data_IF_775174080228
#
_entry.id   IF_775174080228
#
_cell.length_a   1.000
_cell.length_b   1.000
_cell.length_c   1.000
_cell.angle_alpha   90.00
_cell.angle_beta   90.00
_cell.angle_gamma   90.00
#
_symmetry.space_group_name_H-M   'P 1'
#
loop_
_entity.id
_entity.type
_entity.pdbx_description
1 polymer ?
#
# COMPACT_ATOMS: atom_id res chain seq x y z
N UNK A 1 22.52 -3.53 -34.05
CA UNK A 1 20.97 -3.66 -33.21
C UNK A 1 20.47 -4.92 -33.68
N UNK A 2 21.68 -6.20 -33.22
CA UNK A 2 21.51 -7.49 -32.62
C UNK A 2 22.12 -7.95 -31.56
N UNK A 3 23.37 -7.23 -30.85
CA UNK A 3 24.02 -7.96 -29.84
C UNK A 3 22.89 -7.68 -28.61
N UNK A 4 22.19 -6.51 -28.02
CA UNK A 4 21.50 -6.27 -26.92
C UNK A 4 20.53 -7.18 -27.05
N UNK A 5 19.28 -7.35 -28.29
CA UNK A 5 18.21 -8.52 -28.36
C UNK A 5 18.75 -9.51 -27.59
N UNK A 6 19.73 -10.18 -27.92
CA UNK A 6 20.32 -11.76 -27.88
C UNK A 6 20.36 -11.74 -26.28
N UNK A 7 21.10 -11.07 -26.00
CA UNK A 7 21.55 -11.14 -24.34
C UNK A 7 20.16 -10.79 -23.48
N UNK A 8 19.11 -9.62 -24.08
CA UNK A 8 18.32 -9.74 -22.77
C UNK A 8 17.01 -10.78 -23.21
N UNK A 9 17.02 -11.17 -24.21
CA UNK A 9 16.76 -12.57 -24.58
C UNK A 9 17.03 -14.11 -24.20
N UNK A 10 18.31 -13.78 -23.91
CA UNK A 10 18.86 -14.79 -22.94
C UNK A 10 19.00 -14.82 -21.76
N UNK A 11 19.13 -13.77 -20.84
CA UNK A 11 18.92 -13.15 -19.50
C UNK A 11 17.53 -13.50 -19.09
N UNK A 12 16.44 -13.47 -20.19
CA UNK A 12 14.85 -13.40 -19.94
C UNK A 12 14.91 -15.66 -19.70
N UNK A 13 15.11 -15.74 -20.65
CA UNK A 13 15.21 -17.41 -20.53
C UNK A 13 16.21 -18.06 -19.04
N UNK A 14 17.37 -17.51 -19.21
CA UNK A 14 17.75 -17.86 -17.84
C UNK A 14 17.37 -17.40 -16.81
N UNK A 15 16.60 -16.39 -16.58
CA UNK A 15 15.36 -15.76 -15.60
C UNK A 15 14.34 -16.55 -15.55
N UNK A 16 13.66 -16.60 -16.42
CA UNK A 16 12.94 -18.18 -16.44
C UNK A 16 13.13 -19.73 -16.12
N UNK A 17 14.51 -19.74 -16.18
CA UNK A 17 14.70 -21.51 -15.52
C UNK A 17 14.54 -20.89 -14.61
N UNK A 18 15.83 -20.51 -13.82
CA UNK A 18 15.94 -20.03 -12.54
C UNK A 18 14.17 -19.91 -11.70
N UNK A 19 13.70 -19.01 -12.32
CA UNK A 19 12.22 -18.62 -11.72
C UNK A 19 11.45 -20.04 -12.27
N UNK A 20 11.54 -20.90 -12.80
CA UNK A 20 11.12 -22.29 -12.44
C UNK A 20 11.60 -23.42 -11.31
N UNK A 21 12.89 -23.15 -11.76
CA UNK A 21 13.69 -24.04 -10.61
C UNK A 21 13.06 -23.80 -9.47
N UNK A 22 13.53 -22.47 -8.86
CA UNK A 22 12.68 -21.64 -7.51
C UNK A 22 11.16 -21.88 -7.33
N UNK A 23 10.63 -22.09 -8.19
CA UNK A 23 9.37 -21.87 -8.15
C UNK A 23 8.46 -23.61 -7.82
N UNK A 24 9.23 -24.39 -8.98
CA UNK A 24 8.91 -25.97 -9.17
C UNK A 24 9.46 -26.37 -7.55
N UNK A 25 10.87 -25.51 -7.06
CA UNK A 25 10.98 -26.39 -5.22
C UNK A 25 10.07 -25.85 -4.62
N UNK A 26 9.54 -24.44 -4.56
CA UNK A 26 8.54 -23.89 -3.74
C UNK A 26 7.43 -24.60 -4.16
N UNK A 27 7.08 -25.15 -5.05
CA UNK A 27 5.62 -25.48 -5.50
C UNK A 27 5.92 -27.11 -4.92
N UNK A 28 6.72 -27.99 -4.76
CA UNK A 28 7.38 -29.18 -4.55
C UNK A 28 7.21 -29.11 -2.82
N UNK A 29 7.85 -27.93 -2.10
CA UNK A 29 8.10 -27.63 -0.81
C UNK A 29 6.51 -27.36 0.08
N UNK A 30 5.94 -26.74 -1.08
CA UNK A 30 4.57 -26.60 -0.26
C UNK A 30 4.01 -27.44 -0.36
N UNK A 31 3.47 -28.05 -1.45
CA UNK A 31 2.80 -29.35 -1.60
C UNK A 31 2.87 -30.90 -0.74
N UNK A 32 4.69 -30.71 -0.37
CA UNK A 32 5.18 -31.53 0.64
C UNK A 32 4.57 -31.09 1.88
N UNK A 33 5.03 -29.84 2.29
CA UNK A 33 3.92 -29.06 3.68
C UNK A 33 2.67 -29.03 3.34
N UNK A 34 1.94 -29.13 2.49
CA UNK A 34 0.23 -29.28 2.43
C UNK A 34 0.12 -30.48 2.82
N UNK A 35 0.95 -31.80 1.90
CA UNK A 35 0.32 -33.39 2.23
C UNK A 35 0.94 -33.38 3.50
N UNK A 36 2.16 -32.98 4.36
CA UNK A 36 2.44 -33.23 5.61
C UNK A 36 1.06 -32.65 6.78
N UNK A 37 0.17 -31.61 6.07
CA UNK A 37 0.01 -31.09 6.92
C UNK A 37 -1.47 -31.89 7.02
N UNK A 38 -2.44 -32.33 6.01
CA UNK A 38 -3.14 -33.15 5.43
C UNK A 38 -2.93 -34.19 6.75
N UNK A 39 -2.15 -34.88 6.02
CA UNK A 39 -1.41 -36.22 7.07
C UNK A 39 -1.32 -36.04 8.50
N UNK A 40 -0.71 -34.76 8.74
CA UNK A 40 -1.25 -34.24 10.46
C UNK A 40 -2.33 -34.44 10.95
N UNK A 41 -3.02 -33.58 10.06
CA UNK A 41 -4.76 -33.39 10.20
C UNK A 41 -5.34 -34.21 10.62
N UNK A 42 -5.05 -35.14 9.50
CA UNK A 42 -5.90 -36.79 9.67
C UNK A 42 -5.32 -37.92 10.86
N UNK A 43 -4.51 -36.93 11.87
CA UNK A 43 -3.40 -38.55 12.49
C UNK A 43 -3.96 -37.56 13.91
N UNK A 44 -4.09 -36.16 14.44
CA UNK A 44 -4.69 -35.45 15.29
C UNK A 44 -5.22 -34.11 15.05
N UNK A 45 -6.63 -33.77 15.53
CA UNK A 45 -7.77 -32.35 15.46
C UNK A 45 -6.17 -31.62 16.24
N UNK A 46 -5.57 -30.71 15.37
CA UNK A 46 -4.79 -29.18 15.69
C UNK A 46 -5.88 -28.61 16.29
N UNK A 47 -5.64 -28.40 17.61
CA UNK A 47 -6.18 -27.12 18.36
C UNK A 47 -6.86 -25.78 17.49
N UNK A 48 -7.94 -25.82 17.52
CA UNK A 48 -8.59 -24.61 16.70
C UNK A 48 -7.21 -23.10 17.01
N UNK A 49 -6.65 -22.85 16.05
CA UNK A 49 -6.51 -21.37 15.61
C UNK A 49 -7.60 -20.66 15.98
N UNK A 50 -7.51 -19.75 17.09
CA UNK A 50 -8.78 -18.95 17.32
C UNK A 50 -9.18 -18.52 15.78
N UNK A 51 -10.64 -17.78 16.52
CA UNK A 51 -11.55 -17.35 15.57
C UNK A 51 -11.25 -16.13 14.91
N UNK A 52 -10.23 -14.99 15.12
CA UNK A 52 -9.54 -14.07 14.89
C UNK A 52 -8.92 -13.71 14.01
N UNK A 53 -8.36 -12.85 13.05
CA UNK A 53 -7.08 -12.78 12.36
C UNK A 53 -5.94 -12.74 12.70
N UNK A 54 -5.47 -13.86 12.11
CA UNK A 54 -3.80 -14.15 12.22
C UNK A 54 -3.10 -12.37 12.12
N UNK A 55 -2.96 -11.78 12.94
CA UNK A 55 -2.55 -10.02 12.71
C UNK A 55 -0.48 -10.62 12.79
N UNK A 56 -0.34 -11.65 14.03
CA UNK A 56 0.97 -11.48 14.24
C UNK A 56 2.02 -11.87 12.92
N UNK A 57 1.47 -12.96 11.67
CA UNK A 57 1.60 -13.03 10.34
C UNK A 57 1.47 -11.76 9.73
N UNK A 58 0.73 -10.73 9.75
CA UNK A 58 0.60 -9.99 8.76
C UNK A 58 1.98 -8.94 9.83
N UNK A 59 1.85 -8.82 10.88
CA UNK A 59 3.10 -7.59 11.13
C UNK A 59 4.24 -8.43 11.09
N UNK A 60 4.28 -9.54 11.01
CA UNK A 60 5.95 -10.01 10.33
C UNK A 60 6.30 -9.80 8.72
N UNK A 61 5.28 -9.59 8.67
CA UNK A 61 5.18 -9.49 6.68
C UNK A 61 5.29 -8.14 6.38
N UNK A 62 4.61 -7.34 7.46
CA UNK A 62 4.56 -5.65 7.31
C UNK A 62 6.18 -5.00 7.28
N UNK A 63 6.61 -5.97 8.83
CA UNK A 63 8.21 -5.46 9.21
C UNK A 63 9.02 -5.76 8.34
N UNK A 64 8.88 -6.92 8.22
CA UNK A 64 9.80 -7.12 6.75
C UNK A 64 9.94 -5.89 5.68
N UNK A 65 8.67 -5.79 5.01
CA UNK A 65 8.29 -4.93 3.83
C UNK A 65 8.93 -3.81 3.86
N UNK A 66 9.07 -3.09 5.59
CA UNK A 66 9.67 -1.84 5.58
C UNK A 66 11.23 -2.06 6.04
N UNK A 67 11.96 -2.91 6.42
CA UNK A 67 13.33 -3.19 7.02
C UNK A 67 13.67 -3.29 5.34
N UNK A 68 13.14 -3.75 4.54
CA UNK A 68 13.54 -3.72 3.08
C UNK A 68 13.64 -2.43 2.71
N UNK A 69 12.52 -1.46 2.47
CA UNK A 69 12.27 -0.41 1.92
C UNK A 69 13.28 0.65 2.57
N UNK A 70 13.31 0.35 4.22
CA UNK A 70 14.93 1.47 4.61
C UNK A 70 15.89 0.51 4.28
N UNK A 71 16.21 -0.49 3.52
CA UNK A 71 17.56 -1.04 3.36
C UNK A 71 18.11 -0.64 1.79
N UNK A 72 16.77 -0.54 1.12
CA UNK A 72 17.12 -0.48 -0.39
C UNK A 72 17.42 1.45 -0.37
N UNK A 73 16.75 1.78 0.53
CA UNK A 73 16.67 3.59 0.20
C UNK A 73 18.10 4.02 1.13
N UNK A 74 18.47 3.60 2.10
CA UNK A 74 19.87 4.01 2.73
C UNK A 74 21.30 3.23 1.76
N UNK A 75 21.05 2.07 0.77
CA UNK A 75 21.50 1.80 -0.44
C UNK A 75 22.16 2.54 -1.29
N UNK A 76 21.09 3.31 -1.47
CA UNK A 76 21.18 5.09 -2.52
C UNK A 76 22.27 5.50 -1.82
N UNK A 77 23.54 5.30 -3.23
CA UNK A 77 24.69 6.57 -2.43
C UNK A 77 23.81 8.25 -2.66
N UNK A 78 23.96 8.78 -1.83
CA UNK A 78 23.47 10.19 -2.39
C UNK A 78 23.93 11.26 -2.16
N UNK A 79 24.98 11.20 -2.26
CA UNK A 79 26.28 12.14 -2.06
C UNK A 79 26.48 12.73 -0.19
N UNK A 80 27.12 14.16 -0.71
CA UNK A 80 27.40 15.15 0.71
C UNK A 80 26.96 15.92 1.23
N UNK A 81 26.39 16.65 0.12
CA UNK A 81 25.20 18.00 0.41
C UNK A 81 24.51 17.93 1.67
N UNK A 82 24.19 19.27 2.12
CA UNK A 82 23.31 18.88 3.08
C UNK A 82 21.75 18.80 3.20
N UNK A 83 21.40 18.78 1.82
CA UNK A 83 20.40 18.65 1.20
C UNK A 83 20.12 17.25 0.91
N UNK A 84 21.37 16.57 0.48
CA UNK A 84 21.63 15.35 0.35
C UNK A 84 21.21 14.31 2.07
N UNK A 85 21.75 14.45 2.74
CA UNK A 85 21.75 13.92 3.78
C UNK A 85 20.38 13.81 4.34
N UNK A 86 19.64 15.60 4.16
CA UNK A 86 18.20 15.71 4.77
C UNK A 86 16.98 14.51 3.82
N UNK A 87 17.30 14.72 2.73
CA UNK A 87 16.70 13.47 1.70
C UNK A 87 16.72 11.75 2.33
N UNK A 88 17.38 11.32 3.08
CA UNK A 88 18.21 9.95 3.13
C UNK A 88 17.21 10.12 4.50
N UNK A 89 17.13 11.13 5.80
CA UNK A 89 16.50 10.82 6.48
C UNK A 89 14.55 10.74 6.18
N UNK A 90 14.53 11.00 5.33
CA UNK A 90 13.05 11.00 4.71
C UNK A 90 12.58 9.44 4.76
N UNK A 91 13.50 8.50 4.36
CA UNK A 91 13.40 7.29 5.00
C UNK A 91 12.95 6.40 6.04
N UNK A 92 13.13 7.32 6.99
CA UNK A 92 12.89 7.13 8.24
C UNK A 92 11.60 7.71 9.10
N UNK A 93 11.23 8.22 7.51
CA UNK A 93 9.84 8.77 8.09
C UNK A 93 8.52 8.29 7.07
N UNK A 94 8.05 7.27 7.26
CA UNK A 94 7.18 6.82 6.69
C UNK A 94 5.71 6.08 7.11
N UNK A 95 5.23 5.91 6.09
CA UNK A 95 3.81 5.03 6.36
C UNK A 95 4.11 3.87 5.93
N UNK A 96 3.79 2.86 6.47
CA UNK A 96 3.52 1.07 5.70
C UNK A 96 2.33 0.79 6.35
N UNK A 97 1.21 0.64 4.73
CA UNK A 97 0.14 -0.01 4.94
C UNK A 97 -0.08 -1.17 4.31
N UNK A 98 -1.16 -1.39 4.11
CA UNK A 98 -1.19 -2.83 3.20
C UNK A 98 -2.87 -3.06 3.89
N UNK A 99 -3.40 -4.61 3.24
CA UNK A 99 -4.06 -5.20 3.39
C UNK A 99 -3.93 -6.91 3.37
N UNK A 100 -5.13 -7.61 3.78
CA UNK A 100 -4.96 -8.91 3.64
C UNK A 100 -6.54 -9.70 3.02
N UNK A 101 -6.68 -10.27 2.25
CA UNK A 101 -7.48 -11.18 1.78
C UNK A 101 -7.78 -12.19 1.91
N UNK A 102 -8.78 -12.69 3.25
CA UNK A 102 -9.58 -13.70 4.24
C UNK A 102 -10.40 -14.16 3.39
N UNK A 103 -10.28 -15.73 4.00
CA UNK A 103 -11.91 -16.60 3.22
C UNK A 103 -13.01 -15.88 5.21
N UNK A 104 -14.09 -16.67 4.75
CA UNK A 104 -14.99 -16.59 5.94
C UNK A 104 -14.75 -16.85 7.19
N UNK A 105 -13.55 -18.06 7.33
CA UNK A 105 -13.06 -18.28 8.59
C UNK A 105 -11.54 -17.48 9.16
N UNK A 106 -11.83 -16.44 8.35
CA UNK A 106 -10.53 -15.55 8.29
C UNK A 106 -9.13 -16.56 7.98
N UNK A 107 -8.95 -17.32 7.27
CA UNK A 107 -7.65 -17.75 6.86
C UNK A 107 -7.22 -17.32 5.53
N UNK A 108 -6.50 -16.85 5.26
CA UNK A 108 -5.52 -16.42 4.26
C UNK A 108 -5.73 -16.96 2.98
N UNK A 109 -5.79 -16.02 1.73
CA UNK A 109 -6.26 -16.98 0.71
C UNK A 109 -5.06 -17.06 0.09
N UNK A 110 -4.69 -18.35 -1.09
CA UNK A 110 -3.38 -18.06 -1.83
C UNK A 110 -3.48 -17.88 -3.18
N UNK A 111 -2.33 -16.78 -3.51
CA UNK A 111 -2.82 -16.31 -4.93
C UNK A 111 -2.15 -17.00 -5.91
N UNK A 112 -2.69 -17.85 -6.74
CA UNK A 112 -1.93 -18.50 -7.84
C UNK A 112 -1.60 -17.56 -9.27
N UNK A 113 -1.78 -16.77 -8.81
CA UNK A 113 -0.91 -16.10 -10.47
C UNK A 113 -1.28 -14.27 -9.99
N UNK A 114 -0.07 -14.41 -8.73
CA UNK A 114 -0.20 -12.85 -8.13
C UNK A 114 0.31 -11.40 -9.39
N UNK A 115 1.23 -12.19 -10.20
CA UNK A 115 1.41 -11.22 -11.49
C UNK A 115 0.07 -10.77 -12.34
N UNK A 116 -0.40 -11.40 -12.70
CA UNK A 116 -1.48 -11.03 -13.48
C UNK A 116 -2.57 -10.10 -12.88
N UNK A 117 -3.04 -10.80 -11.74
CA UNK A 117 -4.00 -9.85 -10.61
C UNK A 117 -3.55 -8.62 -10.71
N UNK A 118 -1.98 -8.60 -10.18
CA UNK A 118 -1.59 -6.89 -9.85
C UNK A 118 -1.36 -6.19 -11.28
N UNK A 119 -0.76 -6.54 -12.44
CA UNK A 119 -1.65 -6.12 -13.47
C UNK A 119 -3.00 -5.75 -13.70
N UNK A 120 -3.64 -6.67 -13.25
CA UNK A 120 -5.29 -5.77 -13.91
C UNK A 120 -5.37 -4.82 -12.94
N UNK A 121 -5.09 -4.71 -11.33
CA UNK A 121 -5.49 -3.72 -10.42
C UNK A 121 -4.86 -2.72 -10.70
N UNK A 122 -3.30 -2.60 -11.02
CA UNK A 122 -2.72 -1.63 -11.93
C UNK A 122 -3.35 -0.79 -12.87
N UNK A 123 -4.02 -1.64 -14.05
CA UNK A 123 -4.47 -0.74 -15.08
C UNK A 123 -5.72 -0.49 -14.21
N UNK A 124 -6.84 -1.09 -13.99
CA UNK A 124 -7.62 -0.18 -13.32
C UNK A 124 -7.77 0.55 -12.61
N UNK A 125 -6.49 0.71 -11.33
CA UNK A 125 -6.19 1.76 -10.39
C UNK A 125 -5.83 2.99 -11.49
N UNK A 126 -5.29 2.99 -12.35
CA UNK A 126 -5.08 4.16 -13.59
C UNK A 126 -6.64 4.99 -13.81
N UNK A 127 -7.28 4.61 -13.55
CA UNK A 127 -8.46 5.05 -13.49
C UNK A 127 -9.17 6.09 -12.42
N UNK A 128 -8.54 4.95 -11.20
CA UNK A 128 -9.54 5.98 -10.00
C UNK A 128 -7.70 7.13 -9.81
N UNK A 129 -6.25 6.77 -10.01
CA UNK A 129 -5.90 7.97 -9.86
C UNK A 129 -4.40 7.45 -10.45
N UNK A 130 -4.26 7.64 -11.47
CA UNK A 130 -3.58 7.55 -12.88
C UNK A 130 -2.27 8.76 -12.06
N UNK A 131 -1.10 8.77 -12.75
CA UNK A 131 0.32 9.86 -12.75
C UNK A 131 1.24 9.72 -11.85
N UNK A 132 1.04 7.87 -11.15
CA UNK A 132 1.17 7.63 -9.74
C UNK A 132 1.36 7.86 -8.69
N UNK A 133 0.12 8.50 -8.65
CA UNK A 133 -0.71 8.69 -7.61
C UNK A 133 -1.09 7.79 -6.63
N UNK A 134 -1.24 6.38 -7.24
CA UNK A 134 -1.86 5.29 -6.48
C UNK A 134 -0.76 4.10 -5.58
N UNK A 135 -1.21 3.52 -4.92
CA UNK A 135 -0.60 2.04 -4.81
C UNK A 135 -0.11 1.02 -5.68
N UNK A 136 0.50 0.26 -5.54
CA UNK A 136 0.96 -1.42 -5.92
C UNK A 136 1.50 -0.66 -7.54
N UNK A 137 2.22 -0.09 -8.06
CA UNK A 137 2.08 0.32 -9.61
C UNK A 137 2.78 -0.80 -10.17
N UNK A 138 2.28 -1.46 -11.23
CA UNK A 138 3.08 -2.44 -11.77
C UNK A 138 4.00 -1.71 -13.08
N UNK A 139 4.90 -1.53 -12.85
CA UNK A 139 5.72 -0.55 -13.73
C UNK A 139 5.90 -1.63 -14.96
N UNK A 140 6.07 -1.29 -16.45
CA UNK A 140 6.06 -1.73 -17.40
C UNK A 140 7.77 -2.06 -18.02
N UNK A 141 8.17 -1.03 -17.52
CA UNK A 141 9.90 -0.70 -17.90
C UNK A 141 10.37 -2.06 -17.33
N UNK A 142 11.65 -2.60 -17.79
CA UNK A 142 12.67 -3.73 -17.45
C UNK A 142 13.65 -3.51 -15.79
N UNK A 143 13.80 -2.06 -16.06
CA UNK A 143 14.76 -1.94 -14.53
C UNK A 143 13.94 -1.71 -13.60
N UNK A 144 12.39 -1.56 -13.79
CA UNK A 144 11.79 -1.53 -12.54
C UNK A 144 10.37 -2.27 -12.74
N UNK A 145 10.54 -3.42 -13.07
CA UNK A 145 9.54 -4.24 -13.50
C UNK A 145 9.08 -5.26 -12.36
N UNK A 146 8.12 -5.86 -11.45
CA UNK A 146 7.76 -6.27 -10.30
C UNK A 146 8.62 -7.63 -10.39
N UNK A 147 9.24 -7.93 -9.38
CA UNK A 147 10.40 -9.23 -9.79
C UNK A 147 9.61 -10.33 -8.49
N UNK A 148 9.42 -11.46 -8.85
CA UNK A 148 9.45 -12.69 -8.38
C UNK A 148 10.17 -13.05 -7.35
N UNK A 149 9.88 -12.83 -6.01
CA UNK A 149 11.12 -13.35 -4.67
C UNK A 149 10.40 -14.51 -4.08
N UNK A 150 11.55 -14.63 -3.12
CA UNK A 150 11.42 -15.82 -2.22
C UNK A 150 12.39 -15.37 -0.66
N UNK A 151 11.34 -15.20 0.33
CA UNK A 151 11.76 -14.58 1.61
C UNK A 151 11.54 -15.57 2.93
N UNK A 152 12.63 -15.58 4.04
CA UNK A 152 13.02 -15.73 4.84
C UNK A 152 12.35 -15.07 5.25
N UNK A 153 10.90 -15.15 6.30
CA UNK A 153 10.14 -14.43 7.26
C UNK A 153 9.96 -15.08 8.61
N UNK A 154 10.38 -14.97 10.18
CA UNK A 154 10.03 -15.61 11.16
C UNK A 154 10.47 -17.12 11.15
N UNK A 155 11.65 -17.25 10.07
CA UNK A 155 12.20 -18.80 10.07
C UNK A 155 10.63 -19.95 8.94
N UNK A 156 10.16 -18.52 7.99
CA UNK A 156 9.41 -19.61 7.04
C UNK A 156 9.58 -18.72 6.23
N UNK A 157 9.57 -19.84 4.55
CA UNK A 157 10.11 -18.83 3.55
C UNK A 157 8.49 -19.12 2.93
N UNK A 158 8.55 -17.23 2.49
CA UNK A 158 7.46 -16.95 1.49
C UNK A 158 7.44 -16.14 0.28
N UNK A 159 6.90 -16.46 -0.44
CA UNK A 159 6.80 -16.55 -2.13
C UNK A 159 5.81 -15.03 -2.32
N UNK A 160 6.34 -14.53 -3.42
CA UNK A 160 5.52 -13.11 -3.87
C UNK A 160 6.10 -12.28 -4.98
N UNK A 161 5.66 -11.32 -4.73
CA UNK A 161 6.04 -10.58 -5.62
C UNK A 161 6.35 -8.84 -5.00
N UNK A 162 7.14 -8.65 -5.55
CA UNK A 162 7.99 -6.69 -4.80
C UNK A 162 8.42 -5.95 -6.05
N UNK A 163 7.72 -5.01 -6.09
CA UNK A 163 8.07 -3.74 -7.06
C UNK A 163 8.42 -2.15 -6.30
N UNK A 164 8.87 -1.58 -6.85
CA UNK A 164 9.39 -0.25 -6.49
C UNK A 164 9.61 0.87 -7.90
N UNK A 165 9.03 1.97 -7.51
CA UNK A 165 8.94 2.75 -8.79
C UNK A 165 10.34 3.13 -9.15
N UNK A 166 11.06 3.72 -8.05
CA UNK A 166 12.37 4.48 -8.04
C UNK A 166 13.67 2.95 -8.37
N UNK A 167 14.21 3.45 -9.62
CA UNK A 167 15.43 2.59 -9.98
C UNK A 167 16.49 3.42 -9.41
N UNK A 168 16.55 4.21 -8.98
CA UNK A 168 17.75 5.26 -8.21
C UNK A 168 17.28 6.51 -7.41
N UNK A 169 18.30 7.50 -7.30
CA UNK A 169 18.16 8.82 -5.88
C UNK A 169 16.92 9.39 -6.83
N UNK A 170 16.51 9.29 -7.72
CA UNK A 170 15.00 10.24 -7.88
C UNK A 170 13.87 9.96 -7.44
N UNK A 171 13.75 10.91 -6.58
CA UNK A 171 12.73 11.08 -5.85
C UNK A 171 11.16 11.35 -6.65
N UNK A 172 10.68 10.06 -7.05
CA UNK A 172 9.50 10.10 -7.68
C UNK A 172 8.34 11.26 -6.78
N UNK A 173 7.67 12.24 -7.81
CA UNK A 173 6.60 12.84 -7.22
C UNK A 173 7.46 13.53 -5.33
N UNK A 174 8.10 13.66 -4.89
CA UNK A 174 8.66 14.17 -4.17
C UNK A 174 8.49 12.54 -2.74
N UNK A 175 7.91 11.81 -2.81
CA UNK A 175 8.55 10.07 -1.87
C UNK A 175 9.23 9.27 -2.66
N UNK A 176 9.30 8.10 -1.75
CA UNK A 176 9.98 7.03 -2.25
C UNK A 176 8.95 6.24 -1.69
N UNK A 177 8.81 4.73 -2.41
CA UNK A 177 7.75 3.80 -2.27
C UNK A 177 8.43 2.51 -2.35
N UNK A 178 8.00 1.39 -1.85
CA UNK A 178 8.60 0.15 -2.34
C UNK A 178 7.08 -0.65 -1.81
N UNK A 179 6.83 -1.78 -2.59
CA UNK A 179 6.10 -2.75 -2.09
C UNK A 179 5.91 -4.46 -2.13
N UNK A 180 5.23 -5.22 -1.17
CA UNK A 180 4.86 -6.32 -1.63
C UNK A 180 3.64 -7.01 -2.05
N UNK A 181 3.31 -8.44 -2.22
CA UNK A 181 2.30 -8.78 -2.50
C UNK A 181 2.83 -10.50 -2.13
N UNK A 182 2.48 -10.67 -1.00
CA UNK A 182 2.91 -12.18 -0.57
C UNK A 182 2.19 -13.37 -1.08
N UNK A 183 2.09 -14.64 -1.57
CA UNK A 183 1.57 -15.43 -1.75
C UNK A 183 0.65 -15.64 -1.50
N UNK A 184 0.45 -15.80 0.36
CA UNK A 184 -1.07 -15.88 0.85
C UNK A 184 -1.97 -14.40 1.17
N UNK A 185 -1.90 -13.77 0.13
CA UNK A 185 -2.86 -12.54 -0.27
C UNK A 185 -2.70 -11.56 0.76
N UNK A 186 -1.58 -11.31 1.40
CA UNK A 186 -1.03 -10.31 2.22
C UNK A 186 -0.36 -9.00 1.32
N UNK A 187 -0.47 -8.04 0.89
CA UNK A 187 -0.65 -6.88 0.31
C UNK A 187 0.07 -5.80 1.37
N UNK A 188 1.56 -5.03 0.94
CA UNK A 188 2.42 -4.28 1.51
C UNK A 188 2.72 -3.55 0.92
N UNK A 189 2.52 -1.85 1.09
CA UNK A 189 3.26 -1.10 0.50
C UNK A 189 4.16 -0.12 1.85
N UNK A 190 5.06 0.72 1.43
CA UNK A 190 6.08 1.47 1.94
C UNK A 190 6.05 2.49 1.87
N UNK A 191 5.85 3.63 2.09
CA UNK A 191 5.85 5.08 1.86
C UNK A 191 6.63 5.91 2.38
N UNK A 192 7.60 7.05 2.16
CA UNK A 192 7.87 8.28 2.71
C UNK A 192 6.72 9.16 2.28
N UNK A 193 6.61 10.07 3.50
CA UNK A 193 5.99 11.35 3.50
C UNK A 193 6.50 12.17 2.39
N UNK A 194 5.49 12.59 1.35
CA UNK A 194 6.08 13.57 0.36
C UNK A 194 5.90 14.95 0.83
N UNK A 195 5.37 15.34 1.77
CA UNK A 195 5.56 16.44 3.03
C UNK A 195 6.89 16.98 2.93
N UNK A 196 7.47 15.50 3.47
CA UNK A 196 9.17 15.67 4.05
C UNK A 196 9.24 16.37 3.02
N UNK A 197 9.84 15.98 1.88
CA UNK A 197 10.16 16.71 0.49
C UNK A 197 9.91 17.79 0.41
N UNK A 198 8.79 18.32 0.48
CA UNK A 198 8.33 19.63 -0.23
C UNK A 198 8.80 20.64 1.13
N UNK A 199 8.69 20.03 2.46
CA UNK A 199 9.41 21.34 3.14
C UNK A 199 10.80 21.20 3.19
N UNK A 200 11.35 20.61 2.99
CA UNK A 200 12.75 21.12 2.70
C UNK A 200 13.01 21.66 1.55
N UNK A 201 12.90 21.59 0.48
CA UNK A 201 12.48 22.37 -1.11
C UNK A 201 11.93 23.83 -0.50
N UNK A 202 10.79 23.80 0.25
CA UNK A 202 10.16 25.00 0.43
C UNK A 202 10.35 25.60 1.55
N UNK A 203 11.24 25.28 2.46
CA UNK A 203 12.25 26.04 3.79
C UNK A 203 11.18 26.26 4.73
N UNK A 204 10.07 25.33 4.49
CA UNK A 204 9.59 25.20 6.16
C UNK A 204 9.69 24.92 6.76
N UNK A 205 9.34 25.52 8.27
CA UNK A 205 10.25 25.79 9.47
C UNK A 205 10.06 24.49 10.29
N UNK A 206 8.59 23.79 9.90
CA UNK A 206 8.06 22.50 10.92
C UNK A 206 8.06 21.62 10.22
N UNK A 207 7.64 20.22 10.83
CA UNK A 207 7.17 19.22 9.99
C UNK A 207 5.56 19.11 10.29
N UNK A 208 5.22 19.02 8.95
CA UNK A 208 3.57 18.38 8.48
C UNK A 208 3.43 17.15 7.98
N UNK A 209 2.05 16.96 8.17
CA UNK A 209 1.48 16.00 7.13
C UNK A 209 0.24 16.63 6.42
N UNK A 210 -0.33 16.45 5.38
CA UNK A 210 -1.62 17.05 4.77
C UNK A 210 -2.71 16.69 5.20
N UNK A 211 -4.05 16.50 5.37
CA UNK A 211 -4.94 16.06 5.71
C UNK A 211 -5.18 15.48 4.27
N UNK A 212 -4.75 16.03 2.92
CA UNK A 212 -5.05 15.53 1.48
C UNK A 212 -3.95 14.63 1.48
N UNK A 213 -2.80 14.31 1.68
CA UNK A 213 -1.95 13.04 1.21
C UNK A 213 -2.48 12.01 2.06
N UNK A 214 -3.12 12.43 3.28
CA UNK A 214 -3.49 11.44 4.00
C UNK A 214 -4.76 10.75 3.36
N UNK A 215 -5.43 11.65 2.91
CA UNK A 215 -7.20 11.00 2.33
C UNK A 215 -6.21 10.40 0.86
N UNK A 216 -5.65 10.89 -0.17
CA UNK A 216 -4.63 10.32 -0.90
C UNK A 216 -4.30 8.83 -0.58
N UNK A 217 -3.39 8.61 -0.09
CA UNK A 217 -2.72 7.60 0.59
C UNK A 217 -3.86 6.45 1.18
N UNK A 218 -4.83 6.76 2.04
CA UNK A 218 -5.83 5.99 2.07
C UNK A 218 -6.52 5.27 1.38
N UNK A 219 -7.17 6.22 0.47
CA UNK A 219 -8.28 6.59 -0.76
C UNK A 219 -7.59 5.05 -1.55
N UNK A 220 -6.32 5.68 -2.50
CA UNK A 220 -5.50 4.49 -3.19
C UNK A 220 -5.18 3.07 -2.31
N UNK A 221 -4.98 2.92 -1.23
CA UNK A 221 -4.90 1.60 -0.43
C UNK A 221 -6.30 1.01 -0.65
N UNK A 222 -6.88 1.63 -0.39
CA UNK A 222 -8.33 0.85 -0.02
C UNK A 222 -9.10 0.63 -1.55
N UNK A 223 -8.98 1.60 -2.46
CA UNK A 223 -9.33 1.44 -3.67
C UNK A 223 -8.46 -0.06 -4.49
N UNK A 224 -7.31 0.10 -4.13
CA UNK A 224 -6.76 -1.58 -4.69
C UNK A 224 -7.18 -2.47 -3.86
N UNK A 225 -7.20 -2.38 -2.84
CA UNK A 225 -8.25 -3.71 -1.76
C UNK A 225 -9.40 -3.89 -2.73
N UNK A 226 -10.00 -2.84 -3.04
CA UNK A 226 -11.76 -3.36 -3.56
C UNK A 226 -11.50 -4.04 -4.86
N UNK A 227 -10.83 -3.32 -5.56
CA UNK A 227 -10.45 -3.74 -7.20
C UNK A 227 -9.84 -5.27 -7.05
N UNK A 228 -8.81 -5.42 -6.44
CA UNK A 228 -8.20 -6.54 -5.99
C UNK A 228 -9.62 -8.17 -5.68
N UNK A 229 -9.98 -7.05 -4.63
CA UNK A 229 -11.77 -7.72 -4.19
C UNK A 229 -12.10 -8.35 -5.08
N UNK A 230 -13.03 -7.56 -5.86
CA UNK A 230 -13.51 -7.53 -6.92
C UNK A 230 -13.13 -8.88 -8.15
N UNK A 231 -11.84 -8.87 -8.02
CA UNK A 231 -11.17 -10.29 -8.70
C UNK A 231 -11.01 -11.35 -8.23
N UNK A 232 -10.95 -11.44 -6.76
CA UNK A 232 -10.87 -12.82 -6.14
C UNK A 232 -12.19 -13.05 -5.25
N UNK A 233 -12.97 -13.73 -5.68
CA UNK A 233 -14.43 -14.01 -5.21
C UNK A 233 -14.46 -14.46 -3.62
N UNK A 234 -13.35 -15.46 -3.70
CA UNK A 234 -13.61 -16.22 -2.25
C UNK A 234 -12.79 -14.92 -1.37
N UNK A 235 -12.34 -14.20 -1.35
CA UNK A 235 -12.14 -13.20 -0.23
C UNK A 235 -13.81 -12.23 0.16
N UNK A 236 -13.52 -13.33 1.34
CA UNK A 236 -15.00 -12.39 2.52
C UNK A 236 -14.99 -11.31 3.05
N UNK A 237 -13.40 -11.82 3.57
CA UNK A 237 -13.07 -10.53 4.43
C UNK A 237 -11.65 -9.85 3.75
N UNK A 238 -11.59 -8.45 4.61
CA UNK A 238 -10.34 -8.05 3.97
C UNK A 238 -10.10 -6.95 5.59
N UNK A 239 -8.53 -7.62 6.03
CA UNK A 239 -7.75 -6.84 6.84
C UNK A 239 -6.79 -5.66 6.55
N UNK A 240 -7.25 -4.46 6.23
CA UNK A 240 -6.58 -3.68 6.80
C UNK A 240 -5.63 -3.03 7.83
N UNK A 241 -4.82 -2.66 7.08
CA UNK A 241 -3.66 -1.99 8.41
C UNK A 241 -3.10 -1.06 7.93
N UNK A 242 -2.64 0.02 8.66
CA UNK A 242 -1.69 1.34 8.26
C UNK A 242 -0.69 1.47 9.58
N UNK A 243 0.73 1.98 9.63
CA UNK A 243 1.73 1.92 10.91
C UNK A 243 2.29 2.83 10.19
N UNK A 244 2.14 4.29 10.43
CA UNK A 244 3.00 5.70 10.66
C UNK A 244 3.82 5.62 11.78
N UNK A 245 4.91 6.14 10.95
CA UNK A 245 6.28 6.23 11.89
C UNK A 245 6.74 7.54 11.67
N UNK A 246 7.43 8.25 12.56
CA UNK A 246 8.10 9.77 12.90
C UNK A 246 7.17 10.41 12.38
N UNK A 247 5.71 10.72 13.33
CA UNK A 247 4.83 11.66 13.17
C UNK A 247 4.89 12.75 14.19
N UNK A 248 5.90 12.37 15.20
CA UNK A 248 6.01 13.13 16.41
C UNK A 248 6.32 14.50 16.00
N UNK A 249 5.84 15.98 16.76
CA UNK A 249 5.78 17.15 16.50
C UNK A 249 5.60 17.47 15.15
N UNK A 250 4.59 16.80 14.01
CA UNK A 250 4.09 17.13 12.85
C UNK A 250 2.40 17.76 13.23
N UNK A 251 2.51 18.33 12.53
CA UNK A 251 0.88 19.26 12.58
C UNK A 251 0.11 18.51 11.32
N UNK A 252 -1.13 19.57 11.30
CA UNK A 252 -1.74 18.73 10.26
C UNK A 252 -2.43 19.98 9.21
N UNK A 253 -1.62 19.77 8.15
CA UNK A 253 -1.41 20.97 6.87
C UNK A 253 -2.66 20.79 6.68
N UNK A 254 -3.38 22.29 6.00
CA UNK A 254 -4.36 22.11 4.96
C UNK A 254 -4.39 21.95 3.59
N UNK A 255 -5.48 20.93 2.81
CA UNK A 255 -5.03 21.35 1.19
C UNK A 255 -3.76 21.04 0.69
N UNK A 256 -3.20 21.04 -0.10
CA UNK A 256 -1.97 21.03 -0.82
C UNK A 256 -1.04 22.30 -0.67
N UNK A 257 -1.58 22.78 0.24
CA UNK A 257 -0.36 24.55 0.42
C UNK A 257 0.58 23.75 1.14
N UNK A 258 1.37 22.66 1.18
CA UNK A 258 2.50 21.93 1.93
C UNK A 258 2.93 23.30 3.11
N UNK A 259 1.94 23.15 4.39
CA UNK A 259 2.34 23.52 5.47
C UNK A 259 2.13 25.00 5.77
N UNK A 260 1.65 25.68 4.43
CA UNK A 260 1.34 27.25 4.47
C UNK A 260 0.44 27.83 5.27
N UNK A 261 -1.13 26.45 4.83
CA UNK A 261 -2.36 26.39 5.54
C UNK A 261 -2.39 25.47 6.41
N UNK A 262 -2.94 25.74 8.21
CA UNK A 262 -3.39 24.44 8.73
C UNK A 262 -4.40 24.13 9.21
N UNK A 263 -5.01 23.36 9.76
CA UNK A 263 -6.09 22.79 10.18
C UNK A 263 -5.87 23.13 11.61
N UNK A 264 -4.68 22.64 12.31
CA UNK A 264 -4.62 22.70 13.53
C UNK A 264 -3.14 22.86 13.80
N UNK A 265 -2.70 23.87 14.84
CA UNK A 265 -1.12 24.00 15.32
C UNK A 265 -0.88 22.93 16.39
N UNK A 266 -1.48 22.03 16.91
CA UNK A 266 -1.60 21.21 17.74
C UNK A 266 -0.64 19.89 16.61
N UNK A 267 0.54 19.50 17.92
CA UNK A 267 1.13 18.64 17.18
C UNK A 267 1.10 16.83 17.63
N UNK A 268 1.07 16.23 16.67
CA UNK A 268 1.38 14.64 17.20
C UNK A 268 2.76 14.50 18.50
N UNK A 269 2.01 14.07 19.47
CA UNK A 269 2.64 13.74 20.51
C UNK A 269 3.51 12.57 20.14
N UNK A 270 3.31 11.39 19.72
CA UNK A 270 3.30 10.07 19.62
C UNK A 270 4.18 10.03 18.37
N UNK A 271 4.82 9.14 18.05
CA UNK A 271 6.06 8.89 17.06
C UNK A 271 5.01 8.03 15.74
N UNK A 272 4.68 7.12 16.43
CA UNK A 272 3.94 5.86 16.09
C UNK A 272 2.39 6.12 15.54
N UNK A 273 2.07 5.89 14.79
CA UNK A 273 0.14 5.49 14.99
C UNK A 273 0.20 4.63 14.22
N UNK A 274 -0.29 3.43 14.68
CA UNK A 274 -0.91 2.00 14.07
C UNK A 274 -2.57 1.58 14.04
N UNK A 275 -2.88 1.53 12.85
CA UNK A 275 -4.65 1.34 12.98
C UNK A 275 -4.97 -0.52 11.96
N UNK A 276 -5.66 -0.69 12.26
CA UNK A 276 -5.91 -2.17 12.51
C UNK A 276 -7.35 -2.09 12.13
N UNK A 277 -8.06 -2.27 11.13
CA UNK A 277 -9.72 -2.29 10.53
C UNK A 277 -9.90 -3.80 9.74
N UNK A 278 -10.89 -4.51 10.34
CA UNK A 278 -11.19 -5.46 9.18
C UNK A 278 -12.87 -5.32 8.49
N UNK A 279 -13.10 -5.04 7.56
CA UNK A 279 -14.48 -4.99 6.75
C UNK A 279 -14.73 -6.55 5.99
N UNK A 280 -15.66 -6.73 5.98
CA UNK A 280 -16.47 -7.70 5.13
C UNK A 280 -16.60 -7.07 3.33
N UNK A 281 -16.49 -8.12 2.33
CA UNK A 281 -16.77 -7.52 1.08
C UNK A 281 -17.68 -6.69 1.13
N UNK A 282 -18.79 -6.74 1.78
CA UNK A 282 -20.23 -6.11 1.26
C UNK A 282 -19.78 -4.64 1.54
N UNK A 283 -19.30 -4.55 2.52
CA UNK A 283 -18.61 -3.14 3.19
C UNK A 283 -17.79 -2.17 2.46
N UNK A 284 -16.67 -3.19 1.78
CA UNK A 284 -15.42 -2.39 0.96
C UNK A 284 -16.14 -2.19 -0.59
N UNK A 285 -17.74 -2.97 -1.12
CA UNK A 285 -17.39 -2.92 -1.95
C UNK A 285 -18.88 -1.93 -2.24
N UNK A 286 -19.69 -1.80 -1.48
CA UNK A 286 -20.91 -1.66 -1.72
C UNK A 286 -20.83 -0.07 -0.58
N UNK A 287 -20.71 -0.58 0.40
CA UNK A 287 -20.05 0.80 1.43
C UNK A 287 -18.80 1.71 1.57
N UNK A 288 -18.47 1.62 0.31
CA UNK A 288 -17.06 2.66 -0.17
C UNK A 288 -16.53 3.56 0.55
N UNK A 289 -17.57 4.14 0.68
CA UNK A 289 -16.78 5.73 1.43
C UNK A 289 -17.14 5.47 2.79
N UNK A 290 -18.03 4.77 4.01
CA UNK A 290 -18.13 4.46 5.07
C UNK A 290 -17.33 3.77 5.45
N UNK A 291 -16.40 2.69 4.59
CA UNK A 291 -15.48 2.16 5.03
C UNK A 291 -13.74 3.16 4.71
N UNK A 292 -13.79 3.92 3.89
CA UNK A 292 -12.75 4.22 3.70
C UNK A 292 -12.78 5.68 5.36
N UNK A 293 -14.10 6.22 5.72
CA UNK A 293 -14.07 6.58 6.49
C UNK A 293 -13.75 6.24 7.71
N UNK A 294 -13.78 4.94 8.21
CA UNK A 294 -13.50 3.93 8.94
C UNK A 294 -11.93 4.18 8.96
N UNK A 295 -11.60 4.03 7.85
CA UNK A 295 -10.17 4.22 7.84
C UNK A 295 -9.55 5.25 8.01
N UNK A 296 -9.54 6.41 7.20
CA UNK A 296 -9.38 7.54 7.48
C UNK A 296 -9.25 8.68 8.57
N UNK A 297 -10.65 8.29 9.48
CA UNK A 297 -10.85 9.30 10.65
C UNK A 297 -9.61 8.76 11.85
N UNK A 298 -9.39 7.49 12.43
CA UNK A 298 -8.28 7.42 13.20
C UNK A 298 -6.94 7.84 13.58
N UNK A 299 -6.57 7.85 12.15
CA UNK A 299 -4.91 9.09 11.86
C UNK A 299 -5.34 10.17 11.94
N UNK A 300 -6.99 10.75 11.31
CA UNK A 300 -6.91 12.07 11.58
C UNK A 300 -6.65 12.42 13.26
N UNK A 301 -7.56 11.96 14.18
CA UNK A 301 -7.79 11.52 15.44
C UNK A 301 -6.69 12.34 16.60
N UNK A 302 -5.50 11.96 15.72
CA UNK A 302 -4.22 12.22 15.94
C UNK A 302 -4.07 13.88 16.14
N UNK A 303 -4.63 14.55 15.64
CA UNK A 303 -5.03 15.85 15.59
C UNK A 303 -6.07 16.47 16.36
N UNK A 304 -7.05 15.90 16.30
CA UNK A 304 -8.19 16.27 16.66
C UNK A 304 -8.42 17.44 17.93
N UNK A 305 -9.25 18.61 17.98
CA UNK A 305 -9.22 19.39 19.04
C UNK A 305 -10.17 20.44 18.82
N UNK A 306 -10.03 21.72 19.44
CA UNK A 306 -11.27 22.43 19.32
C UNK A 306 -11.25 23.32 18.30
N UNK A 307 -10.33 22.96 17.29
CA UNK A 307 -10.16 23.44 15.94
C UNK A 307 -10.62 22.81 15.03
N UNK A 308 -10.07 21.19 15.33
CA UNK A 308 -10.42 20.20 14.24
C UNK A 308 -11.02 19.14 14.79
N UNK A 309 -12.25 18.80 14.61
CA UNK A 309 -13.10 17.76 14.51
C UNK A 309 -13.06 16.72 13.07
N UNK A 310 -12.19 15.36 13.20
CA UNK A 310 -12.39 14.22 12.35
C UNK A 310 -13.36 13.84 11.84
N UNK A 311 -14.23 13.43 12.68
CA UNK A 311 -15.34 13.22 12.01
C UNK A 311 -16.58 13.88 11.55
N UNK A 312 -16.53 15.00 11.61
CA UNK A 312 -17.07 16.86 11.15
C UNK A 312 -16.64 17.22 9.63
N UNK A 313 -15.44 16.89 9.55
CA UNK A 313 -14.21 17.04 8.80
C UNK A 313 -14.19 16.03 7.43
N UNK A 314 -14.41 14.92 7.82
CA UNK A 314 -14.04 13.61 7.07
C UNK A 314 -15.55 13.32 6.47
N UNK A 315 -16.19 14.49 5.60
CA UNK A 315 -17.97 14.51 5.14
C UNK A 315 -17.68 13.81 3.69
N UNK A 316 -18.24 13.48 2.86
CA UNK A 316 -18.36 13.51 1.46
C UNK A 316 -18.34 14.61 0.88
N UNK A 317 -19.10 15.19 0.94
CA UNK A 317 -19.06 16.85 0.75
C UNK A 317 -17.93 17.54 0.32
N UNK A 318 -16.88 17.16 1.47
CA UNK A 318 -15.63 17.77 1.88
C UNK A 318 -14.73 16.86 1.02
N UNK A 319 -14.57 15.82 0.80
CA UNK A 319 -13.96 14.84 0.28
C UNK A 319 -13.80 15.01 -1.20
N UNK A 320 -15.45 15.39 -1.91
CA UNK A 320 -15.64 15.86 -3.36
C UNK A 320 -15.07 16.87 -3.34
N UNK A 321 -14.97 17.97 -2.41
CA UNK A 321 -14.27 19.48 -2.52
C UNK A 321 -12.86 18.86 -2.80
N UNK A 322 -12.20 17.65 -2.09
CA UNK A 322 -10.59 17.93 -2.30
C UNK A 322 -10.32 17.29 -3.85
N UNK A 323 -11.28 16.26 -4.27
CA UNK A 323 -10.83 15.68 -5.05
C UNK A 323 -11.13 16.91 -6.77
N UNK A 324 -11.90 17.52 -6.29
CA UNK A 324 -12.28 18.81 -7.37
C UNK A 324 -10.80 19.29 -7.49
N UNK A 325 -10.54 19.91 -6.36
CA UNK A 325 -9.26 21.07 -6.05
C UNK A 325 -8.33 20.00 -7.24
N UNK A 326 -7.99 18.86 -6.30
CA UNK A 326 -6.72 17.68 -7.26
C UNK A 326 -6.73 18.06 -8.60
N UNK A 327 -8.34 17.65 -9.29
CA UNK A 327 -8.71 17.50 -10.87
C UNK A 327 -8.21 18.77 -11.12
N UNK A 328 -8.26 20.39 -10.53
CA UNK A 328 -8.12 21.29 -11.23
C UNK A 328 -6.55 21.37 -11.46
N UNK A 329 -5.49 21.44 -10.58
CA UNK A 329 -3.72 20.83 -10.12
C UNK A 329 -4.16 19.76 -10.93
N UNK A 330 -3.98 18.97 -11.70
CA UNK A 330 -3.89 18.13 -13.17
C UNK A 330 -3.94 16.75 -11.92
N UNK A 331 -4.47 16.63 -10.97
CA UNK A 331 -4.48 15.09 -10.67
C UNK A 331 -5.68 14.08 -10.86
N UNK A 332 -5.92 13.12 -11.28
CA UNK A 332 -7.24 12.27 -11.75
C UNK A 332 -7.84 11.39 -10.84
N UNK A 333 -7.45 12.05 -9.19
CA UNK A 333 -8.15 11.40 -8.34
C UNK A 333 -9.59 10.83 -8.44
N UNK A 334 -10.18 10.19 -8.18
CA UNK A 334 -11.67 9.77 -8.09
C UNK A 334 -11.90 8.66 -7.10
N UNK A 335 -13.35 9.15 -6.39
CA UNK A 335 -13.56 7.32 -5.69
C UNK A 335 -14.47 6.49 -6.10
N UNK A 336 -14.25 5.44 -5.88
CA UNK A 336 -14.61 4.09 -6.71
C UNK A 336 -16.14 4.34 -7.28
N UNK A 337 -16.53 4.71 -5.73
CA UNK A 337 -18.38 4.35 -5.97
C UNK A 337 -19.15 5.60 -6.89
N UNK A 338 -18.16 6.65 -6.79
CA UNK A 338 -19.00 7.58 -8.36
C UNK A 338 -19.07 6.63 -9.74
N UNK A 339 -18.45 5.67 -10.26
CA UNK A 339 -19.13 4.94 -11.12
C UNK A 339 -20.35 4.74 -11.31
N UNK A 340 -20.69 3.72 -10.03
CA UNK A 340 -22.31 3.22 -9.55
C UNK A 340 -23.29 4.56 -9.85
N UNK A 341 -22.99 5.84 -9.69
CA UNK A 341 -23.56 7.15 -9.67
C UNK A 341 -24.34 7.45 -11.20
N UNK A 342 -23.06 7.18 -11.60
CA UNK A 342 -23.09 7.71 -13.10
C UNK A 342 -23.70 6.70 -14.32
N UNK A 343 -23.76 5.46 -13.75
CA UNK A 343 -24.80 4.06 -14.51
C UNK A 343 -26.56 4.48 -14.09
N UNK A 344 -26.71 5.51 -13.54
CA UNK A 344 -28.37 5.89 -12.86
C UNK A 344 -28.32 7.36 -13.11
N UNK A 345 -28.58 7.38 -14.02
CA UNK A 345 -29.25 8.55 -14.16
C UNK A 345 -30.23 8.41 -15.60
N UNK A 346 -31.70 8.55 -15.06
CA UNK A 346 -32.82 8.09 -16.33
C UNK A 346 -33.26 6.64 -16.78
N UNK A 347 -34.51 6.34 -15.97
CA UNK A 347 -35.27 5.84 -16.06
C UNK A 347 -36.50 6.67 -14.71
N UNK A 348 -36.46 7.28 -14.65
CA UNK A 348 -37.88 7.87 -13.99
C UNK A 348 -38.68 8.94 -14.83
N UNK A 349 -39.56 8.75 -15.94
CA UNK A 349 -40.26 9.56 -16.65
C UNK A 349 -41.13 8.97 -17.27
#
# INVERSE_FOLDING_TARGET
>A
MRFRDVEAIQTREEDELTRTQAMTKAITESVTASVLKILAENMNPAPSVGSGVDWATIDALTESARREFIAQINAFDFGTTETDQQVREIAGKHVVSGYALLDAANNFLTLERPHKLLKTASDEMNHVASFGWHDFIVMTNSDVSPRTRLWNIDGKDVTGVEGMRINSRTVYFGEYDYWRAHGNSVFVTAKSYREDYHRLKGRVGHPFLTSVNIFIRMHCLLAHAAITTANVPDAAKIALFTDHRGLKDRILGRGMDYGLRVHTHLKAVEDRYFNKLVVNRAELLEDYFGTLKRLCVPILDVWAGASFDPEEWFTRENVERIISELRKEGSTVQLLDQEAQTQHPANAG
#
